data_IF_682160459443
#
_entry.id   IF_682160459443
#
_cell.length_a   1.000
_cell.length_b   1.000
_cell.length_c   1.000
_cell.angle_alpha   90.00
_cell.angle_beta   90.00
_cell.angle_gamma   90.00
#
_symmetry.space_group_name_H-M   'P 1'
#
loop_
_entity.id
_entity.type
_entity.pdbx_description
1 polymer ?
#
# COMPACT_ATOMS: atom_id res chain seq x y z
N UNK A 1 2.92 -2.86 -4.23
CA UNK A 1 3.92 -2.49 -4.38
C UNK A 1 4.85 -2.27 -5.85
N UNK A 2 4.76 -3.46 -6.44
CA UNK A 2 6.07 -3.77 -7.62
C UNK A 2 5.03 -2.58 -8.25
N UNK A 3 3.62 -2.82 -8.57
CA UNK A 3 3.22 -1.66 -9.65
C UNK A 3 3.70 0.25 -9.24
N UNK A 4 3.38 0.47 -8.25
CA UNK A 4 3.39 1.51 -7.53
C UNK A 4 4.73 1.98 -7.97
N UNK A 5 5.79 0.85 -7.40
CA UNK A 5 7.66 1.12 -8.27
C UNK A 5 7.35 1.67 -9.62
N UNK A 6 6.81 0.69 -10.45
CA UNK A 6 6.85 0.70 -11.87
C UNK A 6 6.47 2.10 -12.30
N UNK A 7 5.26 2.70 -12.08
CA UNK A 7 4.25 4.07 -11.92
C UNK A 7 5.10 4.97 -11.91
N UNK A 8 5.85 5.31 -10.24
CA UNK A 8 6.87 6.41 -9.98
C UNK A 8 8.13 6.37 -10.71
N UNK A 9 8.66 5.37 -11.76
CA UNK A 9 9.92 5.10 -12.81
C UNK A 9 9.90 6.05 -13.86
N UNK A 10 11.07 6.59 -13.92
CA UNK A 10 11.32 7.26 -15.70
C UNK A 10 11.02 6.50 -16.38
N UNK A 11 10.46 5.47 -16.40
CA UNK A 11 9.83 4.17 -17.46
C UNK A 11 8.70 4.19 -18.05
N UNK A 12 8.43 4.36 -18.93
CA UNK A 12 6.66 3.94 -19.75
C UNK A 12 6.38 2.51 -19.67
N UNK A 13 5.78 2.23 -18.49
CA UNK A 13 5.26 1.29 -18.62
C UNK A 13 3.64 0.83 -18.93
N UNK A 14 3.62 0.05 -19.44
CA UNK A 14 2.07 -0.45 -20.14
C UNK A 14 1.90 -1.58 -18.91
N UNK A 15 1.32 -0.51 -17.39
CA UNK A 15 1.04 -1.79 -16.81
C UNK A 15 -0.29 -2.49 -16.64
N UNK A 16 -1.22 -2.69 -17.41
CA UNK A 16 -1.97 -3.53 -17.66
C UNK A 16 -1.46 -4.75 -18.75
N UNK A 17 -0.18 -4.53 -19.73
CA UNK A 17 0.47 -5.55 -20.37
C UNK A 17 1.29 -6.25 -19.39
N UNK A 18 1.94 -5.54 -18.42
CA UNK A 18 2.75 -6.03 -17.16
C UNK A 18 2.02 -7.03 -16.33
N UNK A 19 0.58 -6.84 -15.90
CA UNK A 19 -0.31 -7.50 -15.17
C UNK A 19 -0.01 -8.91 -15.77
N UNK A 20 -0.46 -8.91 -17.22
CA UNK A 20 -0.99 -9.86 -18.21
C UNK A 20 0.26 -10.83 -18.47
N UNK A 21 1.42 -10.35 -18.52
CA UNK A 21 2.94 -11.28 -18.76
C UNK A 21 2.59 -11.69 -17.32
N UNK A 22 3.08 -11.17 -16.30
CA UNK A 22 3.27 -11.60 -15.15
C UNK A 22 1.74 -12.69 -14.30
N UNK A 23 0.73 -12.41 -14.72
CA UNK A 23 -0.14 -13.71 -15.15
C UNK A 23 -0.20 -14.91 -15.77
N UNK A 24 0.40 -14.45 -16.96
CA UNK A 24 0.58 -15.95 -17.68
C UNK A 24 1.92 -16.45 -18.00
N UNK A 25 2.78 -15.53 -17.31
CA UNK A 25 4.31 -16.21 -17.91
C UNK A 25 5.49 -16.25 -15.93
N UNK A 26 4.69 -15.89 -14.97
CA UNK A 26 5.88 -16.17 -13.70
C UNK A 26 5.02 -16.75 -12.59
N UNK A 27 5.68 -17.09 -11.56
CA UNK A 27 5.31 -17.56 -10.03
C UNK A 27 4.26 -17.01 -9.51
N UNK A 28 4.04 -15.73 -9.71
CA UNK A 28 2.82 -14.50 -8.90
C UNK A 28 1.75 -14.55 -9.90
N UNK A 29 1.97 -15.35 -10.31
CA UNK A 29 0.28 -16.13 -11.61
C UNK A 29 -1.09 -16.33 -10.46
N UNK A 30 -1.72 -15.37 -10.27
CA UNK A 30 -3.12 -16.34 -9.44
C UNK A 30 -4.56 -15.10 -10.06
N UNK A 31 -5.32 -15.92 -9.32
CA UNK A 31 -6.76 -14.78 -9.82
C UNK A 31 -6.87 -13.44 -9.34
N UNK A 32 -5.88 -12.97 -7.96
CA UNK A 32 -5.57 -11.73 -7.87
C UNK A 32 -4.77 -11.00 -8.47
N UNK A 33 -4.19 -11.43 -9.83
CA UNK A 33 -3.26 -10.67 -10.80
C UNK A 33 -4.30 -10.84 -11.91
N UNK A 34 -4.95 -11.49 -12.28
CA UNK A 34 -6.20 -11.49 -13.59
C UNK A 34 -6.98 -10.53 -12.96
N UNK A 35 -7.30 -10.09 -12.10
CA UNK A 35 -8.23 -9.09 -11.30
C UNK A 35 -7.31 -7.71 -11.84
N UNK A 36 -6.04 -7.98 -11.47
CA UNK A 36 -5.54 -6.47 -11.14
C UNK A 36 -5.45 -6.25 -12.79
N UNK A 37 -5.14 -6.85 -13.81
CA UNK A 37 -4.93 -7.36 -15.67
C UNK A 37 -6.24 -6.51 -15.67
N UNK A 38 -7.46 -6.94 -15.40
CA UNK A 38 -8.65 -6.70 -15.49
C UNK A 38 -9.03 -5.27 -15.32
N UNK A 39 -8.26 -4.42 -13.88
CA UNK A 39 -9.06 -3.08 -13.24
C UNK A 39 -7.80 -1.81 -13.83
N UNK A 40 -6.75 -2.35 -14.75
CA UNK A 40 -5.78 -1.77 -15.10
C UNK A 40 -6.47 -1.39 -16.06
N UNK A 41 -7.00 -2.53 -16.82
CA UNK A 41 -7.69 -2.13 -18.42
C UNK A 41 -8.97 -1.09 -18.45
N UNK A 42 -9.92 -1.48 -17.37
CA UNK A 42 -10.80 -0.43 -16.52
C UNK A 42 -10.84 0.55 -16.30
N UNK A 43 -9.88 1.23 -15.70
CA UNK A 43 -9.35 2.37 -14.78
C UNK A 43 -7.59 2.37 -15.08
N UNK A 44 -7.46 3.08 -16.23
CA UNK A 44 -5.94 2.96 -16.92
C UNK A 44 -5.29 3.83 -16.02
N UNK A 45 -4.11 3.49 -15.06
CA UNK A 45 -3.69 4.37 -14.72
C UNK A 45 -3.82 4.20 -12.70
N UNK A 46 -5.31 3.79 -12.23
CA UNK A 46 -5.83 3.74 -11.56
C UNK A 46 -6.19 5.22 -10.94
N UNK A 47 -6.49 6.38 -12.36
CA UNK A 47 -6.11 8.05 -11.69
C UNK A 47 -7.72 7.98 -11.13
N UNK A 48 -9.29 7.54 -11.29
CA UNK A 48 -10.38 7.74 -11.34
C UNK A 48 -10.34 7.30 -9.69
N UNK A 49 -9.47 5.96 -9.18
CA UNK A 49 -9.52 5.77 -7.97
C UNK A 49 -8.83 6.08 -6.34
N UNK A 50 -9.66 6.46 -5.48
CA UNK A 50 -9.24 7.14 -4.43
C UNK A 50 -8.21 5.78 -3.36
N UNK A 51 -6.89 5.93 -3.02
CA UNK A 51 -6.31 5.05 -2.04
C UNK A 51 -6.47 4.73 -1.07
N UNK A 52 -8.00 4.43 -0.78
CA UNK A 52 -8.94 4.32 0.38
C UNK A 52 -8.85 2.73 0.40
N UNK A 53 -8.69 2.23 1.48
CA UNK A 53 -9.09 0.45 2.18
C UNK A 53 -9.34 0.24 3.01
N UNK A 54 -10.57 -0.26 2.89
CA UNK A 54 -11.53 -0.85 3.81
C UNK A 54 -11.23 -1.52 4.87
N UNK A 55 -11.37 -1.80 5.94
CA UNK A 55 -11.61 -3.07 6.31
C UNK A 55 -12.53 -3.77 7.04
N UNK A 56 -12.80 -4.80 6.54
CA UNK A 56 -14.09 -5.86 7.21
C UNK A 56 -14.00 -6.49 8.45
N UNK A 57 -12.60 -6.91 9.22
CA UNK A 57 -12.63 -6.94 9.93
C UNK A 57 -11.17 -8.36 10.16
N UNK A 58 -11.10 -8.94 9.01
CA UNK A 58 -10.52 -10.47 9.24
C UNK A 58 -8.89 -10.70 9.46
N UNK A 59 -8.45 -9.38 9.01
CA UNK A 59 -7.07 -9.34 9.30
C UNK A 59 -6.88 -8.58 10.60
N UNK A 60 -7.52 -7.76 11.27
CA UNK A 60 -7.55 -7.74 12.82
C UNK A 60 -7.79 -8.90 13.48
N UNK A 61 -9.11 -9.57 13.87
CA UNK A 61 -8.93 -10.77 14.07
C UNK A 61 -7.74 -12.23 14.02
N UNK A 62 -6.80 -12.04 12.88
CA UNK A 62 -6.02 -12.47 12.35
C UNK A 62 -5.14 -12.25 13.46
N UNK A 63 -4.73 -10.85 13.39
CA UNK A 63 -3.61 -10.40 14.12
C UNK A 63 -4.19 -10.81 16.10
N UNK A 64 -5.15 -10.36 16.06
CA UNK A 64 -5.45 -10.71 17.34
C UNK A 64 -4.97 -12.11 17.55
N UNK A 65 -5.96 -13.29 17.19
CA UNK A 65 -5.47 -14.51 17.45
C UNK A 65 -3.90 -14.65 17.45
N UNK A 66 -3.20 -14.49 16.33
CA UNK A 66 -1.97 -14.74 16.41
C UNK A 66 -0.74 -13.98 17.69
N UNK A 67 -1.34 -12.84 18.37
CA UNK A 67 -0.84 -12.31 19.42
C UNK A 67 -1.49 -13.68 20.62
N UNK A 68 -2.55 -14.00 21.06
CA UNK A 68 -2.75 -14.68 21.52
C UNK A 68 -2.18 -16.18 21.87
N UNK A 69 -1.79 -16.59 20.77
CA UNK A 69 -1.33 -17.88 20.13
C UNK A 69 0.39 -17.68 20.38
N UNK A 70 1.13 -16.25 20.30
CA UNK A 70 2.33 -16.31 20.32
C UNK A 70 3.16 -16.65 18.74
N UNK A 71 2.02 -16.55 17.63
CA UNK A 71 2.81 -17.23 15.86
C UNK A 71 2.86 -15.90 15.65
N UNK A 72 4.33 -15.50 15.19
CA UNK A 72 4.81 -14.41 14.21
C UNK A 72 3.93 -14.16 13.11
N UNK A 73 2.89 -13.12 12.87
CA UNK A 73 2.80 -12.48 11.76
C UNK A 73 3.36 -10.84 11.41
N UNK A 74 4.07 -11.05 10.56
CA UNK A 74 4.96 -9.91 10.41
C UNK A 74 4.03 -9.11 9.01
N UNK A 75 3.84 -9.84 8.19
CA UNK A 75 3.42 -9.38 6.81
C UNK A 75 1.96 -9.37 6.70
N UNK A 76 1.11 -9.81 7.65
CA UNK A 76 -0.19 -9.20 7.72
C UNK A 76 -0.52 -8.44 8.87
N UNK A 77 0.45 -8.55 9.67
CA UNK A 77 0.33 -7.33 10.56
C UNK A 77 0.87 -6.00 10.09
N UNK A 78 1.68 -6.03 9.28
CA UNK A 78 2.28 -4.75 8.60
C UNK A 78 0.85 -4.34 7.35
N UNK A 79 0.58 -5.52 6.92
CA UNK A 79 -0.71 -5.43 5.76
C UNK A 79 -1.63 -4.30 6.64
N UNK A 80 -2.25 -4.82 7.59
CA UNK A 80 -3.44 -4.13 8.83
C UNK A 80 -2.91 -2.77 8.88
N UNK A 81 -1.62 -2.44 9.39
CA UNK A 81 -1.50 -0.92 9.32
C UNK A 81 -1.39 0.05 8.18
N UNK A 82 -0.90 -0.94 7.04
CA UNK A 82 -0.77 0.20 5.55
C UNK A 82 -2.25 0.64 5.59
N UNK A 83 -3.11 -0.63 5.61
CA UNK A 83 -4.09 -0.47 5.13
C UNK A 83 -4.97 0.57 5.88
N UNK A 84 -4.78 1.13 7.63
CA UNK A 84 -5.10 1.79 8.58
C UNK A 84 -4.66 2.84 8.23
N UNK A 85 -3.76 3.02 7.81
CA UNK A 85 -2.57 4.03 7.38
C UNK A 85 -3.52 5.07 6.25
N UNK A 86 -4.41 4.03 5.22
CA UNK A 86 -4.60 4.51 3.99
C UNK A 86 -5.18 5.73 4.68
N UNK A 87 -6.44 5.99 5.59
CA UNK A 87 -7.27 6.74 6.21
C UNK A 87 -6.60 8.12 6.25
N UNK A 88 -5.40 8.30 6.69
CA UNK A 88 -4.66 9.46 7.34
C UNK A 88 -4.52 9.74 6.20
N UNK A 89 -4.95 11.32 5.58
CA UNK A 89 -4.41 12.57 5.15
C UNK A 89 -3.34 13.37 5.97
N UNK A 90 -3.39 13.28 6.69
CA UNK A 90 -2.80 14.52 7.55
C UNK A 90 -2.05 13.62 9.26
N UNK A 91 -0.73 12.83 8.76
CA UNK A 91 -0.54 11.90 10.27
C UNK A 91 -0.34 12.91 11.21
N UNK A 92 -0.53 12.59 12.58
CA UNK A 92 0.02 13.28 13.65
C UNK A 92 1.52 12.83 14.22
N UNK A 93 1.66 11.75 14.11
CA UNK A 93 2.87 11.12 14.12
C UNK A 93 4.06 11.40 12.96
N UNK A 94 3.64 12.09 11.95
CA UNK A 94 4.74 12.56 11.08
C UNK A 94 4.60 13.87 11.09
N UNK A 95 3.66 14.63 12.12
CA UNK A 95 3.63 16.09 12.81
C UNK A 95 4.60 16.17 13.75
N UNK A 96 4.77 15.23 14.85
CA UNK A 96 5.43 15.30 16.06
C UNK A 96 7.01 14.65 15.26
N UNK A 97 7.58 13.70 14.20
CA UNK A 97 8.45 13.87 14.17
C UNK A 97 8.97 15.23 13.22
N UNK A 98 8.42 15.60 12.60
CA UNK A 98 8.68 17.37 11.76
C UNK A 98 8.69 17.95 12.55
N UNK A 99 8.54 18.34 13.84
CA UNK A 99 8.37 19.26 15.00
C UNK A 99 9.46 18.92 15.45
N UNK A 100 10.15 17.85 15.61
CA UNK A 100 11.18 16.91 16.67
C UNK A 100 12.21 17.77 15.91
N UNK A 101 12.55 17.31 14.47
CA UNK A 101 13.21 17.97 13.87
C UNK A 101 13.49 19.34 13.55
N UNK A 102 12.51 20.25 13.54
CA UNK A 102 12.67 21.53 13.66
C UNK A 102 13.50 22.01 15.21
N UNK A 103 12.81 21.57 15.74
CA UNK A 103 13.37 21.95 17.34
C UNK A 103 14.65 21.52 17.62
N UNK A 104 15.32 20.40 17.35
CA UNK A 104 16.83 19.86 17.54
C UNK A 104 17.67 20.36 16.36
N UNK A 105 17.23 20.03 15.24
CA UNK A 105 18.32 20.60 13.70
C UNK A 105 17.99 21.67 13.02
N UNK A 106 16.49 22.60 13.39
CA UNK A 106 16.16 23.55 12.19
C UNK A 106 15.48 23.66 11.29
N UNK A 107 15.54 22.06 11.43
CA UNK A 107 15.05 21.50 9.83
C UNK A 107 13.26 22.24 9.59
N UNK A 108 13.45 22.46 8.32
CA UNK A 108 11.85 23.37 7.71
C UNK A 108 10.82 22.49 7.91
N UNK A 109 9.53 23.37 8.91
CA UNK A 109 8.29 22.79 8.45
C UNK A 109 7.66 23.00 7.13
N UNK A 110 6.33 22.00 7.20
CA UNK A 110 5.17 22.48 5.86
C UNK A 110 4.27 23.16 6.83
N UNK A 111 3.96 24.42 7.01
CA UNK A 111 2.85 25.06 7.52
C UNK A 111 1.47 24.91 6.26
N UNK A 112 0.23 24.86 6.92
CA UNK A 112 -1.06 24.89 5.81
C UNK A 112 -0.88 26.18 5.68
#
# INVERSE_FOLDING_TARGET
EGFALMEASDFDYDLKAVAHNWNCGSVVRSWLMELMEQQLGEHPGLEDIRGVVDASGEAKWTVETALDLEVPVPVIALSLMTRNASHIEDSFANKAVAAMRNGFGGHAIHTK
#
